data_IF_305877905827
#
_entry.id   IF_305877905827
#
_cell.length_a   1.000
_cell.length_b   1.000
_cell.length_c   1.000
_cell.angle_alpha   90.00
_cell.angle_beta   90.00
_cell.angle_gamma   90.00
#
_symmetry.space_group_name_H-M   'P 1'
#
loop_
_entity.id
_entity.type
_entity.pdbx_description
1 polymer ?
#
# COMPACT_ATOMS: atom_id res chain seq x y z
N UNK A 1 -2.47 10.33 5.03
CA UNK A 1 -3.59 9.45 4.08
C UNK A 1 -4.71 9.15 5.79
N UNK A 2 -6.03 9.30 5.47
CA UNK A 2 -6.88 8.86 6.11
C UNK A 2 -7.71 7.37 6.03
N UNK A 3 -6.73 6.37 6.63
CA UNK A 3 -7.14 5.04 6.21
C UNK A 3 -6.46 4.15 7.11
N UNK A 4 -6.82 2.78 6.99
CA UNK A 4 -6.55 1.67 7.99
C UNK A 4 -6.40 0.30 7.44
N UNK A 5 -5.12 0.40 6.87
CA UNK A 5 -5.32 -0.91 6.10
C UNK A 5 -5.43 -2.14 7.20
N UNK A 6 -5.99 -2.62 7.32
CA UNK A 6 -6.27 -4.27 8.29
C UNK A 6 -5.48 -5.31 8.27
N UNK A 7 -5.11 -5.45 7.11
CA UNK A 7 -3.74 -6.89 6.52
C UNK A 7 -2.65 -5.96 6.58
N UNK A 8 -2.45 -4.76 7.43
CA UNK A 8 -0.91 -4.40 7.12
C UNK A 8 0.30 -5.37 7.75
N UNK A 9 -0.23 -6.50 8.84
CA UNK A 9 0.64 -6.77 9.56
C UNK A 9 0.72 -8.17 8.84
N UNK A 10 0.01 -8.80 8.43
CA UNK A 10 0.14 -10.17 7.49
C UNK A 10 1.16 -9.50 6.22
N UNK A 11 0.99 -8.48 5.55
CA UNK A 11 1.91 -7.89 4.77
C UNK A 11 3.18 -8.15 4.97
N UNK A 12 3.07 -7.35 6.32
CA UNK A 12 4.80 -7.29 6.77
C UNK A 12 5.39 -8.72 7.23
N UNK A 13 4.85 -9.14 7.53
CA UNK A 13 5.30 -10.50 7.42
C UNK A 13 5.51 -11.64 6.08
N UNK A 14 5.26 -10.75 5.52
CA UNK A 14 5.39 -11.54 3.78
C UNK A 14 6.56 -10.87 3.22
N UNK A 15 6.93 -9.79 3.50
CA UNK A 15 7.97 -8.61 3.32
C UNK A 15 9.08 -8.66 4.04
N UNK A 16 8.61 -9.45 5.30
CA UNK A 16 9.70 -8.84 6.30
C UNK A 16 11.24 -9.38 5.68
N UNK A 17 11.50 -10.10 4.69
CA UNK A 17 12.81 -10.39 4.31
C UNK A 17 13.66 -9.43 2.72
N UNK A 18 12.25 -8.95 2.32
CA UNK A 18 12.40 -8.40 0.98
C UNK A 18 12.17 -6.64 1.09
N UNK A 19 11.57 -6.25 2.55
CA UNK A 19 11.89 -4.88 2.58
C UNK A 19 11.57 -4.74 3.89
N UNK A 20 12.46 -3.64 3.89
CA UNK A 20 13.05 -2.76 5.54
C UNK A 20 12.00 -2.00 5.78
N UNK A 21 11.27 -2.20 6.97
CA UNK A 21 10.10 -1.05 7.32
C UNK A 21 11.14 -0.24 8.11
N UNK A 22 10.95 1.16 7.83
CA UNK A 22 11.36 1.76 8.47
C UNK A 22 10.47 2.58 9.72
N UNK A 23 9.27 2.35 9.88
CA UNK A 23 8.07 2.77 10.35
C UNK A 23 7.23 2.22 10.80
N UNK A 24 6.20 2.39 11.79
CA UNK A 24 5.25 1.96 12.11
C UNK A 24 4.18 1.48 11.33
N UNK A 25 3.80 2.66 10.17
CA UNK A 25 2.40 3.16 9.49
C UNK A 25 2.06 2.03 9.14
N UNK A 26 0.47 1.69 8.78
CA UNK A 26 0.33 0.73 8.23
C UNK A 26 0.05 0.61 7.01
N UNK A 27 0.19 2.48 6.23
CA UNK A 27 0.18 2.50 4.93
C UNK A 27 1.63 2.09 4.27
N UNK A 28 2.62 1.37 4.98
CA UNK A 28 4.14 1.57 4.37
C UNK A 28 4.20 0.35 3.80
N UNK A 29 3.03 -0.27 4.22
CA UNK A 29 2.84 -1.93 3.41
C UNK A 29 2.60 -1.43 2.11
N UNK A 30 2.45 -0.48 1.54
CA UNK A 30 1.87 0.44 0.09
C UNK A 30 3.00 0.14 -1.10
N UNK A 31 4.56 0.43 -0.35
CA UNK A 31 5.61 0.59 -0.98
C UNK A 31 6.01 -0.62 -1.45
N UNK A 32 6.50 -1.87 -0.74
CA UNK A 32 6.96 -3.42 -0.87
C UNK A 32 5.76 -3.81 -2.04
N UNK A 33 4.68 -3.30 -1.91
CA UNK A 33 3.34 -4.26 -2.56
C UNK A 33 3.33 -3.69 -4.18
N UNK A 34 3.74 -2.80 -4.49
CA UNK A 34 3.79 -1.68 -5.55
C UNK A 34 5.27 -2.13 -6.53
N UNK A 35 6.09 -2.41 -5.60
CA UNK A 35 7.39 -3.04 -6.21
C UNK A 35 6.85 -4.27 -7.00
N UNK A 36 6.62 -5.30 -6.07
CA UNK A 36 6.08 -6.42 -6.58
C UNK A 36 4.93 -6.69 -7.16
N UNK A 37 4.08 -6.23 -7.46
CA UNK A 37 3.37 -6.48 -8.04
C UNK A 37 2.47 -5.27 -9.41
N UNK A 38 3.19 -4.29 -9.12
CA UNK A 38 2.50 -3.20 -9.80
C UNK A 38 1.21 -2.29 -9.15
N UNK A 39 1.01 -1.41 -10.82
CA UNK A 39 -0.53 -1.50 -10.01
C UNK A 39 -1.62 -2.30 -9.50
N UNK A 40 -1.53 -3.65 -9.58
CA UNK A 40 -2.51 -4.69 -9.42
C UNK A 40 -2.39 -4.91 -7.63
N UNK A 41 -1.87 -4.41 -6.99
CA UNK A 41 -1.52 -4.86 -5.39
C UNK A 41 -2.75 -3.95 -4.88
N UNK A 42 -3.23 -3.16 -5.34
CA UNK A 42 -4.90 -2.91 -4.29
C UNK A 42 -6.02 -3.65 -4.13
N UNK A 43 -5.57 -4.63 -5.04
CA UNK A 43 -6.77 -5.94 -4.56
C UNK A 43 -5.97 -6.69 -3.61
N UNK A 44 -5.22 -6.56 -2.83
CA UNK A 44 -4.30 -7.09 -2.04
C UNK A 44 -4.64 -6.43 -0.56
N UNK A 45 -5.11 -5.07 -0.44
CA UNK A 45 -5.26 -4.55 0.79
C UNK A 45 -6.88 -4.27 1.20
N UNK A 46 -7.10 -4.80 2.38
CA UNK A 46 -7.88 -5.03 3.30
C UNK A 46 -8.42 -4.00 3.90
N UNK A 47 -9.27 -3.09 3.83
CA UNK A 47 -9.30 -1.86 4.49
C UNK A 47 -9.84 -0.64 3.88
N UNK A 48 -10.35 0.41 4.81
CA UNK A 48 -10.30 1.79 3.87
C UNK A 48 -9.46 2.51 3.64
N UNK A 49 -8.69 3.43 2.71
CA UNK A 49 -7.96 3.53 2.38
C UNK A 49 -8.19 4.81 1.23
N UNK A 50 -7.40 5.80 1.14
CA UNK A 50 -7.59 6.63 0.11
C UNK A 50 -5.94 6.96 0.01
N UNK A 51 -4.98 6.77 -1.14
CA UNK A 51 -4.11 6.90 -1.15
C UNK A 51 -3.03 7.57 -2.64
N UNK A 52 -2.58 8.78 -3.17
CA UNK A 52 -1.81 8.65 -3.85
C UNK A 52 -0.48 8.42 -4.21
N UNK A 53 0.53 7.59 -4.65
CA UNK A 53 2.20 6.86 -5.10
C UNK A 53 2.54 7.79 -6.13
N UNK A 54 3.28 8.43 -5.83
CA UNK A 54 4.30 9.04 -6.84
C UNK A 54 5.57 7.88 -7.24
N UNK A 55 5.66 7.60 -8.45
CA UNK A 55 6.81 6.95 -8.52
C UNK A 55 7.65 8.26 -9.57
N UNK A 56 8.73 8.29 -8.94
CA UNK A 56 10.02 9.20 -9.90
C UNK A 56 10.71 8.20 -10.39
N UNK A 57 10.70 7.06 -10.58
CA UNK A 57 11.47 6.48 -11.81
C UNK A 57 11.08 6.45 -13.23
N UNK A 58 9.87 6.43 -13.06
CA UNK A 58 8.70 5.96 -14.17
C UNK A 58 7.75 7.98 -14.56
N UNK A 59 8.13 9.11 -13.28
CA UNK A 59 7.48 9.76 -13.53
C UNK A 59 5.72 9.96 -13.26
N UNK A 60 5.71 8.83 -12.69
CA UNK A 60 3.73 8.15 -12.76
C UNK A 60 3.39 8.78 -11.41
N UNK A 61 1.58 8.62 -11.93
CA UNK A 61 1.06 9.21 -10.49
C UNK A 61 -0.18 7.72 -10.49
N UNK A 62 -0.25 7.45 -9.30
CA UNK A 62 -1.49 6.34 -9.14
C UNK A 62 -2.26 6.95 -7.67
N UNK A 63 -3.39 6.98 -8.19
CA UNK A 63 -4.35 7.20 -6.79
C UNK A 63 -5.59 5.63 -6.53
N UNK A 64 -5.72 5.56 -5.19
CA UNK A 64 -6.33 4.54 -5.45
C UNK A 64 -6.83 4.54 -3.93
N UNK A 65 -8.50 4.33 -4.00
CA UNK A 65 -9.27 4.22 -2.81
C UNK A 65 -10.31 2.80 -2.88
N UNK A 66 -10.22 2.46 -1.63
CA UNK A 66 -11.14 1.76 -0.93
C UNK A 66 -12.47 1.19 -1.77
N UNK A 67 -12.94 0.02 -2.11
CA UNK A 67 -13.73 -0.54 -3.45
C UNK A 67 -14.96 0.20 -2.67
N UNK A 68 -15.67 0.29 -1.51
CA UNK A 68 -16.60 0.64 -0.53
C UNK A 68 -16.63 2.45 -1.09
N UNK A 69 -15.78 3.03 -1.14
CA UNK A 69 -15.43 4.51 -1.22
C UNK A 69 -16.24 4.98 0.52
N UNK A 70 -15.52 4.59 1.64
CA UNK A 70 -16.01 5.13 2.64
C UNK A 70 -15.40 6.41 2.64
N UNK A 71 -16.11 7.50 2.43
CA UNK A 71 -16.15 9.03 3.56
C UNK A 71 -17.63 9.30 3.87
#
# INVERSE_FOLDING_TARGET
>A
ANGEIYNHKKIRKQFAAKHTFTTGSDCEVIIPLYEEYGENFVNMLDGVFSFVLYDTRNKTYMAARDAVGVN
#
